data_IF_271781929962
#
_entry.id   IF_271781929962
#
_cell.length_a   1.000
_cell.length_b   1.000
_cell.length_c   1.000
_cell.angle_alpha   90.00
_cell.angle_beta   90.00
_cell.angle_gamma   90.00
#
_symmetry.space_group_name_H-M   'P 1'
#
loop_
_entity.id
_entity.type
_entity.pdbx_description
1 polymer ?
#
# COMPACT_ATOMS: atom_id res chain seq x y z
N UNK A 1 -17.41 15.25 -0.12
CA UNK A 1 -16.15 15.54 -0.93
C UNK A 1 -15.53 15.77 0.57
N UNK A 2 -13.98 15.78 0.71
CA UNK A 2 -13.13 15.48 1.82
C UNK A 2 -12.52 16.87 1.89
N UNK A 3 -12.16 17.88 2.86
CA UNK A 3 -11.19 18.99 3.04
C UNK A 3 -10.45 18.60 2.14
N UNK A 4 -9.86 17.27 2.36
CA UNK A 4 -8.37 17.06 1.09
C UNK A 4 -8.85 17.05 -0.34
N UNK A 5 -9.53 16.18 -0.47
CA UNK A 5 -9.98 16.34 -2.23
C UNK A 5 -10.06 17.90 -2.59
N UNK A 6 -10.53 19.02 -1.54
CA UNK A 6 -10.63 20.20 -2.26
C UNK A 6 -9.18 20.73 -2.32
N UNK A 7 -8.20 20.75 -1.52
CA UNK A 7 -7.07 21.56 -1.40
C UNK A 7 -6.14 20.32 -2.47
N UNK A 8 -6.78 19.19 -3.14
CA UNK A 8 -5.64 18.50 -4.17
C UNK A 8 -6.26 19.02 -5.36
N UNK A 9 -7.40 19.64 -5.64
CA UNK A 9 -8.19 20.07 -6.63
C UNK A 9 -7.31 21.71 -6.69
N UNK A 10 -7.15 22.52 -6.02
CA UNK A 10 -6.59 23.42 -5.72
C UNK A 10 -5.22 23.82 -5.83
N UNK A 11 -4.25 22.57 -5.67
CA UNK A 11 -2.97 22.13 -5.83
C UNK A 11 -2.88 21.73 -7.23
N UNK A 12 -3.74 21.16 -7.81
CA UNK A 12 -3.59 20.41 -9.12
C UNK A 12 -3.90 21.64 -10.00
N UNK A 13 -4.29 22.64 -10.10
CA UNK A 13 -4.57 23.87 -10.64
C UNK A 13 -3.64 24.58 -11.06
N UNK A 14 -2.87 24.63 -9.42
CA UNK A 14 -1.70 25.43 -9.42
C UNK A 14 -0.48 25.00 -10.15
N UNK A 15 -0.57 23.70 -10.64
CA UNK A 15 0.94 22.54 -10.97
C UNK A 15 -0.12 21.67 -11.65
N UNK A 16 -0.46 21.54 -12.96
CA UNK A 16 -1.06 20.16 -13.61
C UNK A 16 0.05 19.31 -13.59
N UNK A 17 1.26 19.08 -12.96
CA UNK A 17 2.28 17.91 -12.98
C UNK A 17 1.78 17.28 -11.47
N UNK A 18 0.79 17.71 -10.78
CA UNK A 18 0.52 17.24 -9.54
C UNK A 18 -0.50 16.29 -9.68
N UNK A 19 -0.85 16.29 -10.85
CA UNK A 19 -2.23 14.89 -10.63
C UNK A 19 -1.44 13.92 -10.66
N UNK A 20 -0.51 13.37 -11.68
CA UNK A 20 -0.14 12.45 -11.99
C UNK A 20 0.77 11.92 -10.49
N UNK A 21 1.54 12.94 -9.82
CA UNK A 21 2.01 12.38 -8.81
C UNK A 21 1.04 11.73 -8.00
N UNK A 22 0.11 12.65 -7.54
CA UNK A 22 -0.79 12.12 -6.84
C UNK A 22 -2.01 11.07 -6.95
N UNK A 23 -2.17 10.53 -8.67
CA UNK A 23 -2.37 9.64 -8.80
C UNK A 23 -1.94 8.29 -8.48
N UNK A 24 -0.03 8.28 -8.81
CA UNK A 24 0.59 7.44 -8.53
C UNK A 24 1.04 7.20 -6.73
N UNK A 25 0.65 8.43 -5.70
CA UNK A 25 0.64 8.09 -4.35
C UNK A 25 -1.33 7.52 -4.06
N UNK A 26 -2.08 7.41 -4.56
CA UNK A 26 -2.92 6.89 -4.55
C UNK A 26 -3.48 5.40 -4.61
N UNK A 27 -2.57 5.16 -6.12
CA UNK A 27 -2.23 3.52 -6.07
C UNK A 27 -1.53 2.67 -5.19
N UNK A 28 -0.06 3.51 -4.47
CA UNK A 28 0.08 3.35 -2.89
C UNK A 28 -0.42 2.95 -2.06
N UNK A 29 -1.36 3.87 -1.47
CA UNK A 29 -2.10 3.89 -0.36
C UNK A 29 -3.11 2.86 -0.77
N UNK A 30 -3.85 2.69 -1.77
CA UNK A 30 -4.34 1.33 -1.97
C UNK A 30 -4.21 -0.11 -1.99
N UNK A 31 -2.65 0.48 -2.27
CA UNK A 31 -1.66 -1.19 -1.98
C UNK A 31 -1.62 -1.31 -0.76
N UNK A 32 -1.58 -0.64 -0.10
CA UNK A 32 -0.90 -0.61 1.34
C UNK A 32 -2.44 -0.78 2.19
N UNK A 33 -3.38 -0.37 1.68
CA UNK A 33 -4.63 -0.87 2.26
C UNK A 33 -4.79 -2.29 2.01
N UNK A 34 -5.32 -2.81 0.90
CA UNK A 34 -4.96 -4.32 0.34
C UNK A 34 -3.66 -4.85 1.68
N UNK A 35 -2.66 -4.42 1.49
CA UNK A 35 -1.70 -5.28 2.74
C UNK A 35 -2.52 -5.53 3.79
N UNK A 36 -3.26 -4.52 4.51
CA UNK A 36 -3.85 -3.98 6.31
C UNK A 36 -4.59 -5.70 6.24
N UNK A 37 -5.52 -5.36 5.18
CA UNK A 37 -6.69 -5.91 4.92
C UNK A 37 -6.39 -8.03 5.06
N UNK A 38 -4.97 -7.94 3.91
CA UNK A 38 -4.89 -9.13 3.57
C UNK A 38 -4.69 -9.81 5.19
N UNK A 39 -3.54 -8.80 6.15
CA UNK A 39 -3.13 -9.09 6.66
C UNK A 39 -4.21 -9.34 8.13
N UNK A 40 -5.10 -8.55 8.37
CA UNK A 40 -6.40 -8.38 9.13
C UNK A 40 -7.10 -9.83 8.70
N UNK A 41 -7.33 -9.95 7.46
CA UNK A 41 -8.62 -11.44 7.26
C UNK A 41 -7.61 -12.72 7.65
N UNK A 42 -6.25 -12.87 7.69
CA UNK A 42 -5.38 -13.68 7.87
C UNK A 42 -5.45 -13.98 9.35
N UNK A 43 -5.66 -12.77 10.27
CA UNK A 43 -5.70 -12.94 11.80
C UNK A 43 -4.24 -12.94 12.47
N UNK A 44 -3.31 -12.05 11.52
CA UNK A 44 -2.13 -11.57 11.40
C UNK A 44 -1.63 -10.46 12.32
N UNK A 45 -1.38 -10.14 13.35
CA UNK A 45 -0.25 -9.05 13.63
C UNK A 45 0.66 -8.42 12.91
N UNK A 46 0.95 -7.53 12.61
CA UNK A 46 2.35 -6.92 11.76
C UNK A 46 3.23 -7.69 12.06
N UNK A 47 3.67 -7.89 13.50
CA UNK A 47 4.90 -8.73 13.65
C UNK A 47 4.91 -10.43 13.47
N UNK A 48 3.65 -10.95 13.51
CA UNK A 48 3.28 -12.32 12.96
C UNK A 48 3.89 -12.16 11.34
N UNK A 49 3.44 -11.48 10.57
CA UNK A 49 3.58 -11.29 8.99
C UNK A 49 4.78 -11.18 8.97
N UNK A 50 5.98 -10.11 9.23
CA UNK A 50 7.10 -9.84 9.29
C UNK A 50 7.85 -11.06 9.68
N UNK A 51 7.54 -11.92 10.80
CA UNK A 51 7.62 -13.33 10.97
C UNK A 51 8.14 -14.00 9.95
N UNK A 52 6.52 -14.47 9.32
CA UNK A 52 7.02 -15.36 8.20
C UNK A 52 7.53 -14.96 7.19
N UNK A 53 7.81 -13.73 6.50
CA UNK A 53 8.42 -13.28 5.68
C UNK A 53 9.89 -12.97 6.27
N UNK A 54 9.82 -13.74 7.16
CA UNK A 54 11.76 -13.12 7.36
C UNK A 54 12.17 -12.12 7.67
N UNK A 55 11.49 -10.83 7.69
CA UNK A 55 11.83 -9.18 7.54
C UNK A 55 11.47 -8.29 9.20
N UNK A 56 11.93 -7.64 9.28
CA UNK A 56 11.95 -7.04 10.79
C UNK A 56 10.26 -6.46 10.65
N UNK A 57 9.45 -6.56 11.52
CA UNK A 57 7.85 -5.68 12.22
C UNK A 57 7.99 -4.26 11.02
N UNK A 58 9.38 -3.55 10.94
CA UNK A 58 9.28 -1.98 10.55
C UNK A 58 8.90 -2.10 8.72
N UNK A 59 9.41 -3.34 8.31
CA UNK A 59 9.12 -2.94 6.95
C UNK A 59 7.52 -3.37 6.75
N UNK A 60 6.77 -4.22 7.58
CA UNK A 60 5.86 -4.37 7.44
C UNK A 60 4.72 -2.77 7.99
N UNK A 61 5.05 -2.36 8.95
CA UNK A 61 4.37 -0.99 9.67
C UNK A 61 4.78 0.41 8.07
N UNK A 62 6.11 0.23 7.79
CA UNK A 62 6.11 1.36 6.33
C UNK A 62 5.38 0.93 5.43
N UNK A 63 5.25 -0.35 4.77
CA UNK A 63 3.88 -0.50 4.09
C UNK A 63 2.73 0.07 4.51
N UNK A 64 2.64 -0.29 5.25
CA UNK A 64 0.53 -0.29 5.71
C UNK A 64 0.47 0.80 5.95
N UNK A 65 1.37 1.80 6.54
CA UNK A 65 1.54 3.10 6.58
C UNK A 65 1.76 4.15 5.21
N UNK A 66 1.84 3.56 4.40
CA UNK A 66 2.16 4.12 3.30
C UNK A 66 3.56 4.84 2.95
N UNK A 67 4.48 4.45 4.00
CA UNK A 67 5.64 5.22 4.21
C UNK A 67 6.93 4.57 2.88
N UNK A 68 6.66 3.41 2.40
CA UNK A 68 7.56 2.62 1.71
C UNK A 68 6.37 2.58 0.31
N UNK A 69 6.88 2.29 -1.13
CA UNK A 69 6.67 1.80 -2.09
C UNK A 69 6.77 0.27 -1.96
N UNK A 70 5.90 -0.58 -2.44
CA UNK A 70 6.64 -1.56 -2.29
C UNK A 70 7.04 -2.57 -3.61
N UNK A 71 8.04 -3.11 -3.69
CA UNK A 71 8.30 -3.52 -4.93
C UNK A 71 7.43 -5.22 -5.06
N UNK A 72 7.15 -5.57 -6.48
CA UNK A 72 6.18 -6.60 -6.96
C UNK A 72 6.59 -7.84 -6.05
N UNK A 73 8.32 -7.81 -5.98
CA UNK A 73 9.29 -8.87 -4.82
C UNK A 73 8.13 -9.08 -3.98
N UNK A 74 8.18 -7.84 -3.10
CA UNK A 74 7.83 -7.58 -1.74
C UNK A 74 6.41 -8.21 -1.80
N UNK A 75 5.56 -8.10 -2.48
CA UNK A 75 4.24 -8.27 -2.74
C UNK A 75 4.35 -9.84 -2.76
N UNK A 76 4.93 -10.41 -4.02
CA UNK A 76 4.61 -11.66 -4.20
C UNK A 76 5.51 -12.49 -2.71
N UNK A 77 6.38 -11.92 -2.28
CA UNK A 77 6.84 -12.56 -0.42
C UNK A 77 5.70 -12.92 -0.04
N UNK A 78 4.67 -11.45 0.70
CA UNK A 78 4.14 -11.46 1.40
C UNK A 78 2.58 -12.51 0.75
N UNK A 79 2.17 -12.14 -0.59
CA UNK A 79 1.19 -13.46 -0.84
C UNK A 79 1.70 -15.20 -0.78
N UNK A 80 3.20 -15.29 -0.82
CA UNK A 80 3.44 -17.00 -0.56
C UNK A 80 3.56 -17.06 1.16
N UNK A 81 3.83 -15.54 2.22
CA UNK A 81 3.65 -16.36 3.22
C UNK A 81 2.49 -16.24 3.42
N UNK A 82 1.09 -15.88 3.17
CA UNK A 82 0.17 -15.91 3.63
C UNK A 82 -1.19 -16.78 2.80
N UNK A 83 -0.32 -17.86 1.95
CA UNK A 83 -1.09 -18.64 0.88
C UNK A 83 -2.09 -17.97 0.48
N UNK A 84 -1.78 -17.13 -0.42
CA UNK A 84 -2.51 -16.11 -1.61
C UNK A 84 -1.75 -16.08 -2.66
N UNK A 85 -2.50 -15.17 -3.23
CA UNK A 85 -2.03 -15.42 -4.65
C UNK A 85 -2.05 -13.60 -5.45
N UNK A 86 -1.16 -13.01 -5.68
CA UNK A 86 -1.19 -11.73 -6.10
C UNK A 86 -1.62 -11.69 -7.65
N UNK A 87 -2.52 -10.70 -7.77
CA UNK A 87 -3.36 -10.11 -8.72
C UNK A 87 -3.06 -9.17 -9.07
N UNK A 88 -2.89 -8.76 -10.59
CA UNK A 88 -2.78 -7.30 -10.57
C UNK A 88 -3.84 -7.01 -12.20
N UNK A 89 -4.66 -6.00 -12.40
CA UNK A 89 -5.77 -6.21 -13.39
C UNK A 89 -6.10 -4.56 -13.63
N UNK A 90 -5.76 -4.21 -14.76
CA UNK A 90 -6.33 -3.28 -15.14
C UNK A 90 -8.44 -3.20 -15.01
N UNK A 91 -8.33 -1.27 -14.38
CA UNK A 91 -9.90 -1.71 -14.51
C UNK A 91 -10.27 -0.19 -15.47
#
# INVERSE_FOLDING_TARGET
MSRIDDYMKQDIKKNPHLKEMYQLEDIKLETAVQLVKLRQKKGLSQRQLAQLMNKPQSTIARIENGEMNPTISLLAEVAKATDTELKFEYI
#
